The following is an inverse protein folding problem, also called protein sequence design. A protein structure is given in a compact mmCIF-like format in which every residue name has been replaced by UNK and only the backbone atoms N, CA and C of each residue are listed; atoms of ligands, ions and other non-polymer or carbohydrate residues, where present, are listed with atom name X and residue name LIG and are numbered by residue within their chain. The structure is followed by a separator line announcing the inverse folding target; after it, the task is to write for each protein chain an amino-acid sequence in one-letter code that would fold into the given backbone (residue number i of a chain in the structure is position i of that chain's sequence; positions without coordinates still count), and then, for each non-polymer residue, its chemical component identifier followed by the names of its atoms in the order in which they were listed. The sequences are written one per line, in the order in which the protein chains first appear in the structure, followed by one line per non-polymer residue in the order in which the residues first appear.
data_IF_299181831316
#
_entry.id   IF_299181831316
#
_cell.length_a   1.000
_cell.length_b   1.000
_cell.length_c   1.000
_cell.angle_alpha   90.00
_cell.angle_beta   90.00
_cell.angle_gamma   90.00
#
_symmetry.space_group_name_H-M   'P 1'
#
loop_
_entity.id
_entity.type
_entity.pdbx_description
1 polymer ?
#
# COMPACT_ATOMS: atom_id res chain seq x y z
N UNK A 1 -19.02 12.76 -78.63
CA UNK A 1 -19.38 11.91 -77.86
C UNK A 1 -18.34 11.86 -76.78
N UNK A 2 -18.78 11.67 -75.38
CA UNK A 2 -18.04 11.11 -74.18
C UNK A 2 -18.96 10.78 -73.15
N UNK A 3 -17.75 10.19 -72.17
CA UNK A 3 -19.52 9.15 -71.15
C UNK A 3 -18.99 9.25 -70.02
N UNK A 4 -20.14 9.06 -69.07
CA UNK A 4 -20.63 9.36 -67.38
C UNK A 4 -18.90 8.90 -66.76
N UNK A 5 -18.50 9.34 -65.77
CA UNK A 5 -17.82 8.65 -64.30
C UNK A 5 -18.59 9.29 -62.87
N UNK A 6 -19.28 8.60 -62.39
CA UNK A 6 -19.86 8.85 -61.01
C UNK A 6 -18.88 8.14 -60.37
N UNK A 7 -18.99 8.02 -58.95
CA UNK A 7 -18.36 7.45 -57.71
C UNK A 7 -17.14 8.43 -57.30
N UNK A 8 -17.54 8.37 -55.59
CA UNK A 8 -17.54 7.84 -54.45
C UNK A 8 -17.33 8.42 -53.42
N UNK A 9 -18.56 9.32 -52.29
CA UNK A 9 -18.28 9.98 -51.51
C UNK A 9 -17.36 9.23 -50.43
N UNK A 10 -15.76 9.70 -49.85
CA UNK A 10 -15.52 8.75 -48.84
C UNK A 10 -15.73 8.64 -47.81
N UNK A 11 -16.05 7.54 -47.16
CA UNK A 11 -16.52 6.99 -45.68
C UNK A 11 -15.33 7.44 -44.66
N UNK A 12 -14.89 8.59 -44.10
CA UNK A 12 -14.18 9.00 -42.75
C UNK A 12 -14.61 8.12 -41.74
N UNK A 13 -13.79 6.93 -41.59
CA UNK A 13 -14.27 6.15 -40.54
C UNK A 13 -13.49 6.89 -39.20
N UNK A 14 -14.25 7.87 -38.43
CA UNK A 14 -13.42 8.44 -36.98
C UNK A 14 -13.59 6.85 -36.07
N UNK A 15 -12.71 6.78 -35.71
CA UNK A 15 -12.27 5.91 -34.72
C UNK A 15 -12.51 6.58 -33.52
N UNK A 16 -13.54 7.16 -32.79
CA UNK A 16 -13.68 7.24 -31.33
C UNK A 16 -13.16 6.46 -30.77
N UNK A 17 -11.89 6.69 -30.24
CA UNK A 17 -11.30 6.33 -28.87
C UNK A 17 -12.03 6.85 -27.50
N UNK A 18 -13.20 6.54 -27.41
CA UNK A 18 -13.76 6.92 -25.73
C UNK A 18 -12.63 6.24 -25.03
N UNK A 19 -12.54 7.00 -24.58
CA UNK A 19 -11.42 7.29 -23.56
C UNK A 19 -12.25 7.01 -21.98
N UNK A 20 -12.85 6.06 -21.60
CA UNK A 20 -14.00 5.17 -20.63
C UNK A 20 -12.51 5.50 -19.48
N UNK A 21 -13.14 6.12 -18.52
CA UNK A 21 -12.45 6.94 -17.15
C UNK A 21 -12.00 6.24 -16.07
N UNK A 22 -10.91 5.12 -17.09
CA UNK A 22 -10.28 4.37 -15.34
C UNK A 22 -9.01 5.14 -15.29
N UNK A 23 -9.28 5.83 -14.23
CA UNK A 23 -8.47 6.62 -13.23
C UNK A 23 -7.67 5.04 -12.50
N UNK A 24 -6.37 5.23 -13.39
CA UNK A 24 -5.12 4.43 -12.54
C UNK A 24 -4.65 5.12 -10.84
N UNK A 25 -4.69 4.50 -10.33
CA UNK A 25 -3.90 4.89 -9.18
C UNK A 25 -2.76 5.36 -9.31
N UNK A 26 -2.03 6.49 -8.86
CA UNK A 26 -0.89 6.74 -9.13
C UNK A 26 0.37 6.06 -8.23
N UNK A 27 1.33 5.68 -8.83
CA UNK A 27 2.51 5.02 -7.84
C UNK A 27 3.61 5.33 -8.93
N UNK A 28 4.13 6.75 -8.23
CA UNK A 28 5.57 7.45 -9.54
C UNK A 28 6.63 6.40 -9.21
N UNK A 29 6.98 5.44 -7.76
CA UNK A 29 7.55 4.87 -7.84
C UNK A 29 7.77 3.28 -8.08
N UNK A 30 6.50 2.72 -8.45
CA UNK A 30 6.35 1.29 -9.02
C UNK A 30 6.51 0.46 -7.81
N UNK A 31 5.71 1.02 -6.36
CA UNK A 31 6.25 0.12 -5.38
C UNK A 31 5.24 -1.13 -5.39
N UNK A 32 4.56 -1.31 -5.95
CA UNK A 32 3.57 -2.27 -6.37
C UNK A 32 4.23 -3.39 -7.45
N UNK A 33 4.55 -2.99 -8.22
CA UNK A 33 4.97 -3.41 -9.14
C UNK A 33 6.36 -4.22 -8.58
N UNK A 34 7.61 -3.61 -8.21
CA UNK A 34 8.25 -3.70 -7.64
C UNK A 34 8.28 -5.00 -6.39
N UNK A 35 7.29 -5.34 -5.77
CA UNK A 35 7.16 -5.93 -4.65
C UNK A 35 6.48 -7.09 -4.90
N UNK A 36 5.75 -7.21 -6.52
CA UNK A 36 5.38 -8.29 -6.96
C UNK A 36 5.96 -9.20 -7.37
N UNK A 37 5.96 -10.38 -6.40
CA UNK A 37 7.24 -11.25 -7.09
C UNK A 37 8.74 -11.07 -6.69
N UNK A 38 8.81 -9.81 -5.77
CA UNK A 38 10.06 -9.36 -5.50
C UNK A 38 10.28 -9.25 -4.09
N UNK A 39 11.11 -8.17 -2.99
CA UNK A 39 11.07 -7.75 -2.02
C UNK A 39 10.30 -7.21 -0.84
N UNK A 40 9.67 -7.42 -0.86
CA UNK A 40 8.79 -6.13 0.53
C UNK A 40 9.67 -5.96 1.45
N UNK A 41 10.45 -4.74 1.84
CA UNK A 41 10.78 -4.37 2.53
C UNK A 41 9.76 -2.94 3.95
N UNK A 42 10.40 -3.80 5.14
CA UNK A 42 9.17 -3.57 5.99
C UNK A 42 9.81 -3.24 7.19
N UNK A 43 9.73 -2.00 7.52
CA UNK A 43 9.94 -1.34 8.88
C UNK A 43 9.23 -1.80 10.08
N UNK A 44 9.59 -1.99 10.90
CA UNK A 44 9.15 -2.58 12.39
C UNK A 44 9.63 -1.92 13.69
N UNK A 45 8.40 -1.16 14.27
CA UNK A 45 8.92 -0.97 15.46
C UNK A 45 8.47 -1.58 16.45
N UNK A 46 9.02 -1.97 17.82
CA UNK A 46 8.24 -2.41 18.74
C UNK A 46 7.43 -2.07 19.51
N UNK A 47 6.10 -3.21 19.78
CA UNK A 47 4.39 -2.76 20.63
C UNK A 47 4.18 -4.17 20.73
N UNK A 48 4.43 -4.47 22.30
CA UNK A 48 4.10 -4.97 22.56
C UNK A 48 2.82 -6.24 21.79
N UNK A 49 1.27 -5.69 21.84
CA UNK A 49 0.76 -6.11 21.74
C UNK A 49 0.57 -6.61 20.07
N UNK A 50 1.20 -5.49 19.44
CA UNK A 50 1.23 -5.27 17.45
C UNK A 50 2.39 -6.55 16.72
N UNK A 51 3.24 -5.42 17.36
CA UNK A 51 4.89 -5.84 16.64
C UNK A 51 5.87 -6.38 17.82
N UNK A 52 6.25 -8.07 18.25
CA UNK A 52 6.94 -8.48 19.27
C UNK A 52 8.14 -8.34 18.69
N UNK A 53 9.46 -8.26 18.84
CA UNK A 53 10.93 -8.14 17.93
C UNK A 53 11.79 -9.05 18.97
N UNK A 54 11.76 -10.78 18.57
CA UNK A 54 12.38 -11.07 19.49
C UNK A 54 14.05 -11.38 19.42
N UNK A 55 15.08 -11.75 20.11
CA UNK A 55 16.53 -11.94 20.11
C UNK A 55 16.81 -12.42 18.60
N UNK A 56 16.27 -13.41 18.18
CA UNK A 56 16.75 -14.21 17.09
C UNK A 56 15.03 -14.05 16.31
N UNK A 57 15.11 -14.35 14.75
CA UNK A 57 14.10 -14.93 13.98
C UNK A 57 13.41 -13.45 13.54
N UNK A 58 12.42 -13.39 12.93
CA UNK A 58 11.47 -12.96 12.57
C UNK A 58 10.73 -11.85 13.75
N UNK A 59 9.96 -10.87 13.48
CA UNK A 59 9.09 -10.07 14.28
C UNK A 59 7.67 -11.45 14.48
N UNK A 60 6.84 -10.72 15.45
CA UNK A 60 6.30 -11.59 15.83
C UNK A 60 4.29 -11.12 16.20
N UNK A 61 3.79 -11.02 16.05
CA UNK A 61 2.05 -10.62 16.57
C UNK A 61 1.41 -10.48 15.36
N UNK A 62 0.79 -9.27 15.70
CA UNK A 62 -0.60 -9.12 14.99
C UNK A 62 -0.12 -8.78 13.19
N UNK A 63 0.33 -7.58 13.22
CA UNK A 63 0.91 -6.90 12.31
C UNK A 63 2.08 -7.64 11.47
N UNK A 64 2.55 -8.21 11.95
CA UNK A 64 3.46 -9.53 11.01
C UNK A 64 2.82 -10.54 10.98
N UNK A 65 2.27 -11.15 11.28
CA UNK A 65 1.35 -11.83 10.51
C UNK A 65 0.47 -11.68 9.08
N UNK A 66 0.00 -9.94 9.62
CA UNK A 66 -0.84 -9.37 8.27
C UNK A 66 0.18 -9.24 7.22
N UNK A 67 1.30 -8.79 7.98
CA UNK A 67 2.26 -8.47 6.83
C UNK A 67 2.35 -9.91 5.88
N UNK A 68 3.11 -10.81 6.40
CA UNK A 68 3.34 -12.43 5.96
C UNK A 68 2.04 -12.85 5.14
N UNK A 69 0.80 -12.38 5.60
CA UNK A 69 -0.33 -12.79 4.53
C UNK A 69 -0.06 -11.85 3.40
N UNK A 70 -0.15 -10.44 3.43
CA UNK A 70 0.06 -9.39 2.61
C UNK A 70 1.00 -9.83 1.38
N UNK A 71 1.95 -10.46 1.95
CA UNK A 71 3.62 -10.78 0.91
C UNK A 71 2.91 -11.65 -0.07
N UNK A 72 2.26 -13.06 0.85
CA UNK A 72 1.99 -14.22 0.08
C UNK A 72 0.70 -13.68 -0.71
N UNK A 73 -0.05 -12.64 -0.84
CA UNK A 73 -0.71 -12.40 -2.04
C UNK A 73 0.05 -11.78 -3.33
N UNK A 74 1.34 -11.15 -3.31
CA UNK A 74 1.98 -10.78 -3.85
C UNK A 74 3.22 -11.81 -4.44
N UNK A 75 3.16 -12.57 -3.75
CA UNK A 75 4.12 -13.68 -3.88
C UNK A 75 5.92 -12.92 -3.81
N UNK A 76 5.64 -12.33 -2.64
CA UNK A 76 7.09 -10.98 -1.94
C UNK A 76 7.56 -11.96 -1.38
N UNK A 77 8.76 -11.63 -1.20
CA UNK A 77 9.56 -11.95 -0.07
C UNK A 77 9.92 -10.88 1.09
N UNK A 78 9.78 -11.08 1.98
CA UNK A 78 10.16 -10.11 3.20
C UNK A 78 11.35 -9.75 3.58
N UNK A 79 11.99 -8.60 4.02
CA UNK A 79 12.89 -8.21 4.62
C UNK A 79 12.62 -7.37 5.72
N UNK A 80 12.34 -7.55 7.25
CA UNK A 80 12.01 -6.49 8.12
C UNK A 80 13.41 -6.06 8.75
N UNK A 81 13.02 -4.39 8.66
CA UNK A 81 14.23 -3.83 9.07
C UNK A 81 13.53 -2.86 10.56
N UNK A 82 14.21 -3.40 11.45
CA UNK A 82 14.15 -3.03 12.81
C UNK A 82 14.28 -1.11 12.58
N UNK A 83 13.52 -0.52 13.20
CA UNK A 83 13.89 1.32 13.99
C UNK A 83 13.21 1.72 14.69
N UNK A 84 13.34 3.04 14.94
CA UNK A 84 12.25 3.64 15.78
C UNK A 84 11.39 4.47 14.76
N UNK A 85 10.04 4.78 14.87
CA UNK A 85 9.27 5.31 14.17
C UNK A 85 9.85 6.49 13.08
N UNK A 86 10.40 7.61 14.54
CA UNK A 86 10.79 8.63 13.23
C UNK A 86 11.98 8.40 12.32
N UNK A 87 12.62 6.90 12.47
CA UNK A 87 13.80 6.33 11.50
C UNK A 87 13.26 5.99 10.39
N UNK A 88 12.17 4.89 10.92
CA UNK A 88 10.96 4.29 9.93
C UNK A 88 10.71 5.23 8.99
N UNK A 89 9.76 6.26 9.68
CA UNK A 89 9.28 7.48 8.53
C UNK A 89 9.96 8.00 7.64
N UNK A 90 11.25 8.85 8.26
CA UNK A 90 12.60 9.15 7.27
C UNK A 90 12.77 8.15 6.32
N UNK A 91 12.66 6.86 6.45
CA UNK A 91 13.30 5.75 5.64
C UNK A 91 11.93 5.26 4.33
N UNK A 92 10.77 5.36 5.09
CA UNK A 92 9.77 5.94 4.03
C UNK A 92 9.62 6.70 3.01
N UNK A 93 10.07 8.14 3.51
CA UNK A 93 10.30 9.27 2.68
C UNK A 93 11.10 9.24 1.67
N UNK A 94 12.16 8.22 1.59
CA UNK A 94 13.51 8.12 1.51
C UNK A 94 13.35 7.10 0.00
N UNK A 95 12.54 6.62 0.34
CA UNK A 95 12.02 5.27 -0.83
C UNK A 95 12.78 4.09 -0.21
N UNK A 96 13.44 4.23 1.02
CA UNK A 96 14.31 2.98 1.40
C UNK A 96 13.54 1.62 1.92
N UNK A 97 12.21 1.46 2.28
CA UNK A 97 11.37 1.12 2.57
C UNK A 97 9.89 0.95 2.07
N UNK A 98 9.41 -0.31 2.22
CA UNK A 98 8.11 -0.07 1.02
C UNK A 98 6.76 0.07 1.71
N UNK A 99 6.99 -0.12 3.15
CA UNK A 99 5.86 -0.55 4.53
C UNK A 99 6.49 -0.42 5.71
N UNK A 100 5.69 0.08 6.67
CA UNK A 100 6.11 -0.11 8.25
C UNK A 100 5.18 -0.05 9.13
N UNK A 101 5.20 -0.70 10.11
CA UNK A 101 4.24 -1.47 11.27
C UNK A 101 4.82 -1.42 12.55
N UNK A 102 4.04 -1.04 13.35
CA UNK A 102 4.47 -0.66 14.69
C UNK A 102 2.98 -0.31 16.01
N UNK A 103 1.61 -1.14 15.36
CA UNK A 103 0.72 -0.73 15.99
C UNK A 103 0.34 1.20 16.05
N UNK A 104 1.07 1.69 15.16
CA UNK A 104 0.18 3.13 14.79
C UNK A 104 -1.09 3.58 14.50
N UNK A 105 -1.14 4.48 15.54
CA UNK A 105 -2.96 5.31 15.44
C UNK A 105 -3.02 6.09 14.49
N UNK A 106 -4.16 6.17 13.88
CA UNK A 106 -4.35 7.39 12.98
C UNK A 106 -4.05 8.60 13.08
N UNK A 107 -3.87 8.67 14.53
CA UNK A 107 -3.54 10.53 14.85
C UNK A 107 -2.00 10.58 15.03
N UNK A 108 -1.33 9.49 14.19
CA UNK A 108 0.53 9.30 13.86
C UNK A 108 0.91 11.02 13.23
N UNK A 109 1.86 11.62 13.77
CA UNK A 109 2.78 12.80 13.29
C UNK A 109 3.32 12.67 11.94
N UNK A 110 3.19 11.18 11.62
CA UNK A 110 4.09 11.11 10.22
C UNK A 110 3.50 11.09 8.94
N UNK A 111 2.14 12.32 9.04
CA UNK A 111 1.52 12.14 7.55
C UNK A 111 1.95 13.18 6.42
N UNK A 112 3.07 14.00 6.98
CA UNK A 112 3.81 14.71 5.92
C UNK A 112 4.95 13.67 5.04
N UNK A 113 5.47 12.45 5.42
CA UNK A 113 6.38 11.98 5.21
C UNK A 113 6.15 10.36 5.12
N UNK A 114 4.83 9.95 5.08
CA UNK A 114 4.69 8.65 5.15
C UNK A 114 2.75 8.92 4.23
N UNK A 115 2.56 7.95 3.28
CA UNK A 115 0.89 7.70 3.61
C UNK A 115 0.43 7.10 4.09
N UNK A 116 -0.88 6.37 4.40
CA UNK A 116 -1.42 6.09 5.97
C UNK A 116 -2.75 5.35 4.58
N UNK A 117 -3.06 3.28 5.77
CA UNK A 117 -3.92 3.04 4.70
C UNK A 117 -5.19 3.70 5.65
N UNK A 118 -6.36 3.00 5.55
CA UNK A 118 -7.54 3.38 5.93
C UNK A 118 -7.09 2.64 7.58
N UNK A 119 -8.04 2.76 8.86
CA UNK A 119 -7.90 2.23 9.70
C UNK A 119 -8.55 0.73 9.39
N UNK A 120 -7.10 -0.32 9.84
CA UNK A 120 -7.83 -1.74 9.55
C UNK A 120 -8.40 -2.50 11.20
N UNK A 121 -8.43 -1.59 12.20
CA UNK A 121 -9.13 -2.47 13.23
C UNK A 121 -8.63 -1.50 14.48
N UNK A 122 -9.93 -1.26 15.33
CA UNK A 122 -9.79 -0.28 16.27
C UNK A 122 -9.75 -1.15 17.57
N UNK A 123 -9.12 -0.32 18.85
CA UNK A 123 -8.63 -0.45 20.10
C UNK A 123 -8.69 0.41 21.46
N UNK A 124 -9.39 0.11 22.42
CA UNK A 124 -9.49 1.44 23.31
C UNK A 124 -7.94 1.19 24.15
N UNK A 125 -7.10 2.52 24.37
CA UNK A 125 -6.32 1.99 25.21
C UNK A 125 -6.42 2.38 26.68
N UNK A 126 -5.42 2.09 27.57
CA UNK A 126 -5.94 1.95 28.66
C UNK A 126 -6.48 3.36 29.92
N UNK A 127 -7.06 4.63 29.01
CA UNK A 127 -7.79 5.47 29.18
C UNK A 127 -9.06 5.26 28.64
N UNK A 128 -9.09 4.52 28.08
CA UNK A 128 -10.94 4.38 27.18
C UNK A 128 -10.56 5.14 26.05
N UNK A 129 -9.80 5.41 25.06
CA UNK A 129 -9.06 6.24 24.00
C UNK A 129 -9.63 5.28 23.00
N UNK A 130 -10.09 5.77 21.78
CA UNK A 130 -10.28 4.59 20.84
C UNK A 130 -8.69 4.86 20.09
N UNK A 131 -7.83 4.04 19.87
CA UNK A 131 -6.84 3.76 18.55
C UNK A 131 -7.38 3.28 17.47
N UNK A 132 -7.40 4.14 16.34
CA UNK A 132 -7.61 3.48 14.85
C UNK A 132 -6.68 3.20 14.30
N UNK A 133 -6.00 1.74 13.99
CA UNK A 133 -4.95 1.06 13.91
C UNK A 133 -4.70 1.36 11.92
N UNK A 134 -3.51 1.71 11.69
CA UNK A 134 -3.19 2.09 10.35
C UNK A 134 -1.47 1.59 10.00
N UNK A 135 -1.61 1.21 9.23
CA UNK A 135 0.36 0.83 8.73
C UNK A 135 0.42 2.45 7.59
N UNK A 136 1.48 2.30 7.54
CA UNK A 136 2.39 3.20 6.76
C UNK A 136 3.21 2.60 5.60
N UNK A 137 3.25 3.83 4.69
CA UNK A 137 3.46 2.94 3.26
C UNK A 137 4.36 4.66 3.02
N UNK A 138 5.03 4.56 1.67
CA UNK A 138 5.51 5.89 0.99
C UNK A 138 4.73 7.01 0.26
N UNK A 139 4.52 8.14 0.72
CA UNK A 139 3.96 9.39 0.51
C UNK A 139 4.37 9.36 -0.91
N UNK A 140 2.31 8.96 -1.58
CA UNK A 140 1.82 9.12 -2.85
C UNK A 140 1.91 7.58 -4.06
N UNK A 141 2.70 6.33 -3.50
CA UNK A 141 2.34 4.79 -4.14
C UNK A 141 0.91 4.31 -3.45
N UNK A 142 0.06 5.37 -4.36
CA UNK A 142 -1.52 5.30 -3.82
C UNK A 142 -2.03 3.89 -5.18
N UNK A 143 -1.14 2.85 -6.01
CA UNK A 143 -1.72 1.61 -6.37
C UNK A 143 -1.35 0.72 -5.26
N UNK A 144 0.05 1.16 -4.64
CA UNK A 144 0.42 0.23 -3.31
C UNK A 144 -0.73 0.43 -2.54
N UNK A 145 -1.15 1.26 -1.56
CA UNK A 145 -1.44 1.62 -0.87
C UNK A 145 -3.17 0.87 -0.93
N UNK A 146 -3.55 1.31 -2.57
CA UNK A 146 -5.17 0.47 -2.44
C UNK A 146 -4.97 -0.97 -2.64
N UNK A 147 -3.94 -1.39 -2.91
CA UNK A 147 -3.79 -3.21 -2.92
C UNK A 147 -3.61 -3.29 -1.12
N UNK A 148 -3.05 -3.08 -0.65
CA UNK A 148 -3.13 -3.12 0.97
C UNK A 148 -4.41 -2.50 1.45
N UNK A 149 -4.68 -1.98 1.25
CA UNK A 149 -6.46 -1.39 2.02
C UNK A 149 -7.50 -2.42 1.58
N UNK A 150 -7.02 -3.12 0.46
CA UNK A 150 -8.14 -3.77 -0.01
C UNK A 150 -7.65 -5.43 0.69
N UNK A 151 -6.67 -5.53 0.93
CA UNK A 151 -6.54 -6.61 1.88
C UNK A 151 -6.81 -6.47 2.92
N UNK A 152 -6.06 -5.27 3.77
CA UNK A 152 -6.42 -5.08 5.26
C UNK A 152 -8.35 -4.95 5.46
N UNK A 153 -8.69 -4.35 4.84
CA UNK A 153 -10.51 -4.68 4.52
C UNK A 153 -10.68 -5.86 4.00
N UNK A 154 -10.87 -7.18 3.79
CA UNK A 154 -11.12 -8.59 3.91
C UNK A 154 -10.60 -9.29 4.90
N UNK A 155 -9.70 -8.59 6.09
CA UNK A 155 -9.85 -9.45 7.35
C UNK A 155 -10.29 -9.12 8.01
N UNK A 156 -10.90 -10.65 8.72
CA UNK A 156 -11.57 -10.11 10.14
C UNK A 156 -10.59 -10.46 11.46
N UNK A 157 -10.21 -9.31 12.49
CA UNK A 157 -9.25 -9.54 13.13
C UNK A 157 -10.25 -9.34 14.52
N UNK A 158 -9.86 -10.49 15.55
CA UNK A 158 -10.49 -10.64 16.55
C UNK A 158 -9.46 -10.72 17.42
N UNK A 159 -9.69 -9.22 18.30
CA UNK A 159 -8.59 -8.66 19.00
C UNK A 159 -9.07 -8.11 20.73
#
# INVERSE_FOLDING_TARGET
MLKIGAVIPGLVLLLGLTSCGITIPQDPEGTLEKVSGGILRVGVSENAQWVQLPPTGDPQGIEPELVEEFADTLDAAIVWVPGAEHELAGDLFHGELDMAIGGFGADTPWVKEAGITRPYTETADERGKTIKHIMLVPLGENAFLLELDQFLQAQELEL
#
